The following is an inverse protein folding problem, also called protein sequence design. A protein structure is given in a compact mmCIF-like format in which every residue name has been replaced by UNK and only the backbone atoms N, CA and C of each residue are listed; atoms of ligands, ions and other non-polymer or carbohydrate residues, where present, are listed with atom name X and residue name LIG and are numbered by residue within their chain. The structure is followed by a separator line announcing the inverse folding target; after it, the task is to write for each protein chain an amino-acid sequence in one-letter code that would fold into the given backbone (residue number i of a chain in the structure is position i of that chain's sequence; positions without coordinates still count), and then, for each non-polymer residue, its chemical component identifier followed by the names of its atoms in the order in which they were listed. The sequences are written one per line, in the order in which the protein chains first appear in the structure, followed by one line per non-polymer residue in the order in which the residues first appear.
data_IF_506406022468
#
_entry.id   IF_506406022468
#
_cell.length_a   1.000
_cell.length_b   1.000
_cell.length_c   1.000
_cell.angle_alpha   90.00
_cell.angle_beta   90.00
_cell.angle_gamma   90.00
#
_symmetry.space_group_name_H-M   'P 1'
#
loop_
_entity.id
_entity.type
_entity.pdbx_description
1 polymer ?
#
# COMPACT_ATOMS: atom_id res chain seq x y z
N UNK A 1 49.85 -22.43 44.81
CA UNK A 1 49.37 -23.55 44.39
C UNK A 1 48.36 -24.29 45.12
N UNK A 2 46.87 -24.32 44.98
CA UNK A 2 46.15 -24.59 45.78
C UNK A 2 44.61 -24.30 44.99
N UNK A 3 44.01 -25.14 45.25
CA UNK A 3 42.85 -25.42 44.36
C UNK A 3 41.88 -24.68 46.14
N UNK A 4 40.56 -24.71 45.66
CA UNK A 4 38.94 -24.60 46.77
C UNK A 4 38.36 -25.70 45.81
N UNK A 5 38.33 -26.85 46.86
CA UNK A 5 37.68 -27.36 48.23
C UNK A 5 36.62 -26.79 48.18
N UNK A 6 35.22 -27.90 48.21
CA UNK A 6 33.85 -27.98 48.54
C UNK A 6 33.79 -28.16 50.19
N UNK A 7 33.14 -28.25 50.76
CA UNK A 7 31.86 -28.78 51.27
C UNK A 7 30.77 -28.08 51.52
N UNK A 8 29.16 -28.45 52.45
CA UNK A 8 29.13 -29.74 52.49
C UNK A 8 27.29 -29.66 52.40
N UNK A 9 26.19 -30.73 52.99
CA UNK A 9 24.90 -30.70 52.53
C UNK A 9 24.25 -30.74 54.02
N UNK A 10 22.77 -30.95 53.65
CA UNK A 10 21.66 -31.70 54.52
C UNK A 10 20.82 -30.82 55.71
N UNK A 11 20.11 -31.17 56.47
CA UNK A 11 18.55 -31.42 55.59
C UNK A 11 17.50 -30.44 56.35
N UNK A 12 16.24 -30.49 56.64
CA UNK A 12 15.02 -31.94 56.55
C UNK A 12 13.67 -31.74 55.84
N UNK A 13 13.00 -32.09 55.87
CA UNK A 13 11.08 -32.37 55.30
C UNK A 13 10.57 -31.26 56.64
N UNK A 14 9.51 -30.99 56.35
CA UNK A 14 8.16 -31.40 55.22
C UNK A 14 7.10 -30.40 54.77
N UNK A 15 5.55 -30.62 54.86
CA UNK A 15 4.67 -31.48 54.55
C UNK A 15 3.59 -31.34 53.53
N UNK A 16 2.74 -32.56 53.53
CA UNK A 16 1.40 -32.78 53.10
C UNK A 16 0.53 -31.40 52.61
N UNK A 17 -0.32 -31.10 51.68
CA UNK A 17 -1.14 -32.18 50.86
C UNK A 17 -2.16 -31.45 50.07
N UNK A 18 -2.53 -31.73 49.05
CA UNK A 18 -4.35 -32.19 48.70
C UNK A 18 -3.92 -32.73 47.08
N UNK A 19 -5.47 -33.83 47.07
CA UNK A 19 -5.26 -34.38 45.91
C UNK A 19 -6.64 -33.51 45.36
N UNK A 20 -6.68 -33.43 43.95
CA UNK A 20 -7.70 -33.87 43.21
C UNK A 20 -7.76 -34.21 41.48
N UNK A 21 -8.74 -34.96 40.88
CA UNK A 21 -8.57 -35.05 39.57
C UNK A 21 -9.20 -34.20 38.72
N UNK A 22 -8.76 -33.73 37.80
CA UNK A 22 -9.42 -32.87 36.71
C UNK A 22 -9.73 -33.84 35.75
N UNK A 23 -11.10 -33.94 35.20
CA UNK A 23 -11.97 -34.25 34.45
C UNK A 23 -12.01 -34.10 32.94
N UNK A 24 -11.89 -34.44 31.64
CA UNK A 24 -11.77 -34.18 30.26
C UNK A 24 -12.55 -32.84 30.25
N UNK A 25 -12.35 -31.45 29.67
CA UNK A 25 -12.98 -30.34 29.23
C UNK A 25 -13.54 -30.94 27.55
N UNK A 26 -14.77 -30.70 27.11
CA UNK A 26 -15.64 -31.25 26.06
C UNK A 26 -14.77 -30.31 25.07
N UNK A 27 -14.38 -31.50 24.00
CA UNK A 27 -14.36 -31.32 22.65
C UNK A 27 -15.28 -30.38 21.77
N UNK A 28 -15.07 -29.62 21.72
CA UNK A 28 -16.18 -28.71 20.49
C UNK A 28 -16.35 -29.40 19.50
N UNK A 29 -16.96 -29.33 18.56
CA UNK A 29 -17.70 -30.56 17.09
C UNK A 29 -16.86 -29.10 15.89
N UNK A 30 -15.60 -29.53 15.69
CA UNK A 30 -15.30 -28.94 14.26
C UNK A 30 -15.26 -29.39 13.16
N UNK A 31 -16.66 -29.16 12.47
CA UNK A 31 -17.38 -29.35 11.38
C UNK A 31 -15.81 -29.56 10.25
N UNK A 32 -15.67 -30.54 9.97
CA UNK A 32 -14.18 -31.03 8.84
C UNK A 32 -14.00 -29.82 7.93
N UNK A 33 -12.77 -29.44 8.19
CA UNK A 33 -11.89 -29.06 6.98
C UNK A 33 -10.89 -30.42 6.70
N UNK A 34 -11.10 -30.75 5.32
CA UNK A 34 -10.55 -31.97 4.54
C UNK A 34 -8.95 -32.12 5.07
N UNK A 35 -8.12 -32.87 5.46
CA UNK A 35 -6.92 -32.79 4.72
C UNK A 35 -6.49 -32.95 3.24
N UNK A 36 -5.16 -32.36 3.25
CA UNK A 36 -4.87 -32.05 2.00
C UNK A 36 -4.64 -33.07 0.91
N UNK A 37 -5.56 -33.31 0.09
CA UNK A 37 -4.64 -34.02 -1.30
C UNK A 37 -3.05 -33.58 -1.75
N UNK A 38 -2.21 -34.13 -1.47
CA UNK A 38 -0.66 -33.79 -2.26
C UNK A 38 -1.17 -33.87 -3.56
N UNK A 39 -0.55 -32.59 -4.62
CA UNK A 39 -0.92 -32.29 -5.77
C UNK A 39 -0.50 -33.77 -6.49
N UNK A 40 -1.28 -34.28 -7.40
CA UNK A 40 -1.40 -35.55 -8.14
C UNK A 40 0.06 -35.15 -9.13
N UNK A 41 0.97 -35.85 -9.09
CA UNK A 41 2.27 -35.23 -10.63
C UNK A 41 1.34 -36.26 -11.55
N UNK A 42 0.83 -35.25 -12.71
CA UNK A 42 -0.06 -35.38 -13.81
C UNK A 42 -1.12 -35.06 -14.26
N UNK A 43 -1.81 -34.14 -12.88
CA UNK A 43 -2.91 -33.31 -13.69
C UNK A 43 -2.81 -31.95 -13.16
N UNK A 44 -2.61 -30.71 -14.37
CA UNK A 44 -2.55 -29.87 -13.99
C UNK A 44 -3.77 -28.95 -13.14
N UNK A 45 -3.28 -28.32 -11.80
CA UNK A 45 -4.65 -27.90 -10.83
C UNK A 45 -4.74 -26.35 -12.26
N UNK A 46 -6.92 -26.21 -11.45
CA UNK A 46 -7.12 -25.02 -11.71
C UNK A 46 -6.55 -23.80 -11.63
N UNK A 47 -7.11 -22.62 -12.19
CA UNK A 47 -6.45 -21.57 -11.49
C UNK A 47 -6.84 -20.62 -10.56
N UNK A 48 -7.57 -21.51 -9.82
CA UNK A 48 -8.08 -21.18 -8.11
C UNK A 48 -6.71 -22.07 -7.64
N UNK A 49 -6.54 -23.10 -7.95
CA UNK A 49 -5.60 -23.44 -6.95
C UNK A 49 -3.94 -23.33 -7.43
N UNK A 50 -3.66 -23.30 -8.72
CA UNK A 50 -2.63 -22.17 -8.78
C UNK A 50 -2.52 -20.98 -7.58
N UNK A 51 -3.04 -20.45 -7.70
CA UNK A 51 -3.32 -19.02 -7.38
C UNK A 51 -3.14 -19.24 -6.01
N UNK A 52 -3.88 -19.97 -5.21
CA UNK A 52 -3.74 -20.62 -3.65
C UNK A 52 -2.42 -20.97 -3.32
N UNK A 53 -1.72 -21.84 -4.14
CA UNK A 53 -0.60 -22.46 -3.65
C UNK A 53 0.39 -20.82 -4.01
N UNK A 54 0.57 -20.22 -4.87
CA UNK A 54 1.09 -19.18 -4.70
C UNK A 54 1.07 -18.28 -3.88
N UNK A 55 -0.26 -18.02 -3.55
CA UNK A 55 -0.68 -17.18 -2.25
C UNK A 55 0.06 -17.60 -0.50
N UNK A 56 0.15 -18.90 -0.60
CA UNK A 56 0.22 -20.00 0.71
C UNK A 56 1.60 -19.98 0.34
N UNK A 57 2.32 -19.77 -0.44
CA UNK A 57 4.01 -19.95 -1.19
C UNK A 57 4.28 -18.50 -0.62
N UNK A 58 3.68 -17.56 -0.66
CA UNK A 58 4.21 -16.12 -0.90
C UNK A 58 5.01 -15.55 -2.13
N UNK A 59 4.71 -15.88 -3.20
CA UNK A 59 5.04 -16.12 -4.61
C UNK A 59 4.23 -14.23 -4.73
N UNK A 60 4.97 -13.56 -5.74
CA UNK A 60 4.87 -12.37 -5.92
C UNK A 60 3.93 -12.35 -7.18
N UNK A 61 4.21 -13.33 -8.11
CA UNK A 61 3.25 -13.34 -9.73
C UNK A 61 3.40 -14.31 -10.43
N UNK A 62 2.23 -15.12 -10.46
CA UNK A 62 2.36 -16.36 -11.38
C UNK A 62 2.33 -16.03 -13.04
N UNK A 63 2.78 -16.88 -13.40
CA UNK A 63 3.13 -16.65 -14.88
C UNK A 63 2.97 -18.32 -15.91
N UNK A 64 1.67 -17.59 -16.55
CA UNK A 64 1.64 -18.96 -17.53
C UNK A 64 1.21 -18.64 -18.92
N UNK A 65 0.98 -19.64 -19.65
CA UNK A 65 1.05 -19.20 -21.08
C UNK A 65 1.31 -20.58 -21.93
N UNK A 66 0.69 -20.53 -23.28
CA UNK A 66 0.40 -21.56 -24.08
C UNK A 66 1.78 -21.82 -24.41
N UNK A 67 1.72 -23.73 -24.75
CA UNK A 67 3.62 -24.07 -24.78
C UNK A 67 4.54 -24.04 -23.94
N UNK A 68 3.96 -22.82 -22.69
CA UNK A 68 5.14 -22.63 -21.49
C UNK A 68 4.34 -24.10 -20.40
N UNK A 69 5.73 -24.32 -19.61
CA UNK A 69 5.43 -24.77 -17.81
C UNK A 69 5.42 -23.67 -17.01
N UNK A 70 3.97 -23.57 -16.02
CA UNK A 70 3.69 -22.58 -15.38
C UNK A 70 4.47 -22.40 -14.42
N UNK A 71 5.05 -20.52 -14.19
CA UNK A 71 6.24 -20.33 -13.05
C UNK A 71 5.50 -19.55 -12.49
N UNK A 72 6.24 -19.49 -11.09
CA UNK A 72 6.43 -18.21 -9.90
C UNK A 72 7.46 -17.96 -9.84
N UNK A 73 7.33 -16.35 -9.73
CA UNK A 73 7.97 -15.32 -9.00
C UNK A 73 8.04 -15.70 -7.02
N UNK A 74 9.28 -15.61 -7.18
CA UNK A 74 9.52 -15.82 -5.61
C UNK A 74 10.45 -14.55 -5.68
N UNK A 75 10.16 -13.82 -4.23
CA UNK A 75 11.59 -12.49 -4.06
C UNK A 75 12.12 -11.98 -5.76
N UNK A 76 11.90 -12.25 -6.59
CA UNK A 76 12.57 -11.70 -7.82
C UNK A 76 12.72 -12.52 -8.87
N UNK A 77 12.82 -13.72 -8.07
CA UNK A 77 13.65 -14.82 -8.70
C UNK A 77 12.70 -15.66 -9.60
N UNK A 78 12.76 -16.38 -10.85
CA UNK A 78 11.29 -17.04 -11.71
C UNK A 78 11.89 -18.83 -11.11
N UNK A 79 11.07 -19.33 -10.65
CA UNK A 79 10.93 -20.94 -10.63
C UNK A 79 9.80 -21.18 -11.46
N UNK A 80 10.13 -22.58 -12.19
CA UNK A 80 9.57 -23.39 -12.99
C UNK A 80 8.76 -24.43 -11.91
N UNK A 81 7.56 -24.79 -12.12
CA UNK A 81 6.56 -25.87 -11.47
C UNK A 81 6.99 -26.96 -12.00
N UNK A 82 6.41 -28.53 -11.39
CA UNK A 82 6.73 -29.29 -11.88
C UNK A 82 5.71 -29.98 -13.19
N UNK A 83 4.94 -28.94 -12.62
CA UNK A 83 3.37 -29.32 -14.19
C UNK A 83 3.47 -29.11 -15.36
N UNK A 84 2.86 -30.30 -16.18
CA UNK A 84 2.88 -30.01 -17.69
C UNK A 84 2.82 -29.09 -18.50
N UNK A 85 3.80 -28.82 -19.33
CA UNK A 85 3.07 -28.08 -20.57
C UNK A 85 1.75 -27.56 -20.66
N UNK A 86 1.69 -26.02 -20.88
CA UNK A 86 -0.09 -25.41 -20.88
C UNK A 86 -0.09 -25.62 -22.37
N UNK A 87 -0.99 -26.78 -22.60
CA UNK A 87 -2.30 -26.40 -23.76
C UNK A 87 -2.85 -25.60 -24.15
N UNK A 88 -3.60 -25.01 -25.42
CA UNK A 88 -4.70 -24.09 -25.48
C UNK A 88 -6.06 -24.16 -24.39
N UNK A 89 -6.44 -25.32 -24.57
CA UNK A 89 -7.86 -25.60 -24.10
C UNK A 89 -7.49 -25.65 -22.12
N UNK A 90 -5.88 -25.90 -21.94
CA UNK A 90 -6.37 -25.88 -20.74
C UNK A 90 -6.05 -23.88 -20.25
N UNK A 91 -5.63 -23.05 -21.18
CA UNK A 91 -5.05 -21.86 -20.84
C UNK A 91 -7.22 -21.15 -20.89
N UNK A 92 -7.46 -21.88 -21.95
CA UNK A 92 -8.77 -21.15 -22.22
C UNK A 92 -9.68 -21.27 -20.90
N UNK A 93 -9.44 -22.39 -20.32
CA UNK A 93 -10.26 -22.83 -19.27
C UNK A 93 -9.86 -21.95 -18.13
N UNK A 94 -9.11 -21.46 -17.78
CA UNK A 94 -8.11 -20.50 -16.82
C UNK A 94 -8.78 -19.49 -17.11
N UNK A 95 -8.93 -18.98 -18.36
CA UNK A 95 -9.25 -17.59 -18.66
C UNK A 95 -10.61 -17.62 -18.36
N UNK A 96 -11.33 -18.80 -18.71
CA UNK A 96 -12.83 -18.50 -18.27
C UNK A 96 -13.08 -18.36 -16.83
N UNK A 97 -12.24 -19.40 -15.95
CA UNK A 97 -12.26 -18.58 -14.32
C UNK A 97 -12.77 -17.24 -13.84
N UNK A 98 -11.92 -16.44 -14.49
CA UNK A 98 -11.57 -15.23 -13.75
C UNK A 98 -11.82 -14.08 -14.91
N UNK A 99 -12.29 -14.30 -16.18
CA UNK A 99 -13.00 -13.46 -17.35
C UNK A 99 -14.34 -13.97 -17.80
N UNK A 100 -15.00 -12.33 -17.85
CA UNK A 100 -16.55 -13.02 -18.41
C UNK A 100 -15.92 -12.58 -20.16
N UNK A 101 -16.92 -13.49 -20.66
CA UNK A 101 -17.05 -13.74 -22.15
C UNK A 101 -16.33 -12.86 -23.13
N UNK A 102 -17.18 -11.69 -22.88
CA UNK A 102 -16.76 -9.93 -23.93
C UNK A 102 -15.43 -9.83 -23.25
N UNK A 103 -14.96 -10.06 -22.14
CA UNK A 103 -13.62 -9.67 -21.81
C UNK A 103 -12.43 -10.73 -22.55
N UNK A 104 -12.97 -11.65 -22.95
CA UNK A 104 -12.27 -13.35 -23.60
C UNK A 104 -12.11 -12.81 -25.23
N UNK A 105 -13.28 -12.80 -25.68
CA UNK A 105 -13.21 -11.86 -26.91
C UNK A 105 -12.54 -10.95 -27.28
N UNK A 106 -12.66 -9.69 -26.24
CA UNK A 106 -11.94 -8.13 -26.10
C UNK A 106 -10.15 -8.64 -26.49
N UNK A 107 -9.56 -9.57 -25.41
CA UNK A 107 -8.15 -9.89 -25.23
C UNK A 107 -8.06 -10.88 -26.51
N UNK A 108 -8.96 -11.72 -27.02
CA UNK A 108 -8.37 -11.79 -28.65
C UNK A 108 -8.23 -10.79 -29.75
N UNK A 109 -9.25 -9.88 -29.49
CA UNK A 109 -9.18 -8.84 -30.64
C UNK A 109 -7.56 -7.55 -29.97
N UNK A 110 -7.91 -7.23 -29.69
CA UNK A 110 -6.93 -6.44 -28.82
C UNK A 110 -5.25 -6.61 -28.72
N UNK A 111 -5.22 -7.94 -28.03
CA UNK A 111 -3.96 -8.87 -27.67
C UNK A 111 -3.18 -8.81 -26.88
N UNK A 112 -4.22 -7.59 -26.07
CA UNK A 112 -3.42 -7.39 -24.85
C UNK A 112 -5.07 -6.92 -23.46
N UNK A 113 -4.61 -7.23 -22.58
CA UNK A 113 -6.09 -7.06 -22.10
C UNK A 113 -5.25 -6.96 -20.00
N UNK A 114 -5.67 -5.95 -19.60
CA UNK A 114 -5.46 -5.77 -17.98
C UNK A 114 -6.62 -5.44 -17.27
N UNK A 115 -6.41 -6.12 -15.75
CA UNK A 115 -7.66 -5.86 -15.20
C UNK A 115 -7.69 -6.70 -13.41
N UNK A 116 -8.88 -6.81 -12.89
CA UNK A 116 -8.81 -7.52 -11.73
C UNK A 116 -9.50 -8.69 -11.93
N UNK A 117 -9.19 -9.42 -10.59
CA UNK A 117 -9.97 -10.58 -10.24
C UNK A 117 -9.61 -11.05 -8.67
N UNK A 118 -10.89 -11.27 -8.37
CA UNK A 118 -10.94 -11.60 -6.33
C UNK A 118 -10.94 -13.37 -6.22
N UNK A 119 -10.19 -13.87 -5.59
CA UNK A 119 -10.07 -15.04 -5.20
C UNK A 119 -10.99 -14.71 -3.59
N UNK A 120 -11.59 -16.43 -2.97
CA UNK A 120 -11.71 -15.85 -1.70
C UNK A 120 -10.54 -15.20 -0.53
N UNK A 121 -9.30 -16.00 -0.88
CA UNK A 121 -8.08 -15.65 0.20
C UNK A 121 -7.24 -14.77 -0.86
N UNK A 122 -7.36 -14.01 -2.08
CA UNK A 122 -6.96 -13.00 -2.57
C UNK A 122 -7.25 -12.38 -3.69
N UNK A 123 -6.64 -11.04 -3.60
CA UNK A 123 -7.07 -10.44 -5.35
C UNK A 123 -5.59 -10.93 -6.06
N UNK A 124 -6.03 -10.77 -7.71
CA UNK A 124 -5.07 -10.76 -8.78
C UNK A 124 -5.27 -9.57 -9.56
N UNK A 125 -4.23 -8.58 -10.01
CA UNK A 125 -4.10 -8.22 -11.07
C UNK A 125 -3.65 -8.58 -12.31
N UNK A 126 -4.37 -8.99 -13.22
CA UNK A 126 -4.24 -9.38 -14.39
C UNK A 126 -3.45 -8.85 -15.29
N UNK A 127 -2.76 -9.21 -16.22
CA UNK A 127 -2.27 -8.79 -17.41
C UNK A 127 -1.91 -10.06 -18.26
N UNK A 128 -3.18 -9.96 -19.55
CA UNK A 128 -2.92 -10.70 -20.35
C UNK A 128 -2.19 -10.16 -21.87
N UNK A 129 -1.27 -10.69 -22.82
CA UNK A 129 -0.29 -10.83 -23.71
C UNK A 129 -0.84 -11.87 -24.53
N UNK A 130 -0.56 -12.30 -25.69
CA UNK A 130 -0.42 -12.55 -27.05
C UNK A 130 1.09 -12.48 -27.32
N UNK A 131 1.90 -13.92 -27.64
CA UNK A 131 3.16 -14.08 -27.63
C UNK A 131 3.28 -15.03 -29.14
N UNK A 132 4.81 -15.54 -29.10
CA UNK A 132 4.84 -16.61 -30.26
C UNK A 132 4.59 -17.89 -29.96
N UNK A 133 4.23 -18.20 -29.24
CA UNK A 133 3.99 -19.54 -28.42
C UNK A 133 2.31 -19.31 -28.80
N UNK A 134 1.27 -18.43 -28.76
CA UNK A 134 -0.09 -18.64 -27.99
C UNK A 134 -0.13 -17.25 -26.99
N UNK A 135 -1.03 -17.38 -26.35
CA UNK A 135 -1.60 -16.61 -25.53
C UNK A 135 -0.90 -16.82 -24.00
N UNK A 136 -0.64 -16.01 -23.70
CA UNK A 136 -0.06 -16.06 -22.04
C UNK A 136 -0.87 -14.69 -20.79
N UNK A 137 -0.62 -14.89 -19.31
CA UNK A 137 -1.38 -14.03 -18.53
C UNK A 137 -0.11 -14.08 -17.25
N UNK A 138 0.19 -13.09 -16.55
CA UNK A 138 1.12 -12.64 -15.50
C UNK A 138 -0.26 -12.41 -14.63
N UNK A 139 0.00 -12.69 -13.65
CA UNK A 139 -1.06 -12.73 -12.53
C UNK A 139 -0.61 -12.33 -10.72
N UNK A 140 -0.33 -10.52 -11.00
CA UNK A 140 0.32 -10.36 -9.46
C UNK A 140 -0.72 -10.53 -8.33
N UNK A 141 -0.31 -11.03 -7.64
CA UNK A 141 -0.81 -11.73 -5.99
C UNK A 141 -1.22 -10.30 -5.34
N UNK A 142 -2.24 -9.50 -4.70
CA UNK A 142 -2.44 -8.54 -3.98
C UNK A 142 -3.03 -9.16 -2.31
N UNK A 143 -2.17 -9.13 -1.37
CA UNK A 143 -2.47 -9.54 -0.41
C UNK A 143 -3.73 -8.46 0.01
N UNK A 144 -4.45 -9.48 0.85
CA UNK A 144 -5.67 -8.46 1.71
C UNK A 144 -5.15 -7.66 3.18
N UNK A 145 -4.28 -8.33 3.71
CA UNK A 145 -4.15 -7.85 4.54
C UNK A 145 -3.48 -6.73 4.75
N UNK A 146 -4.79 -5.54 5.58
CA UNK A 146 -4.53 -4.43 5.75
C UNK A 146 -4.21 -4.16 6.99
N UNK A 147 -2.70 -3.38 7.23
CA UNK A 147 -1.50 -3.29 8.40
C UNK A 147 -2.45 -1.89 9.04
N UNK A 148 -2.68 -1.61 9.97
CA UNK A 148 -2.72 -0.54 11.22
C UNK A 148 -1.84 0.57 11.16
N UNK A 149 -2.26 1.73 11.34
CA UNK A 149 -0.94 2.69 11.26
C UNK A 149 0.24 2.43 12.11
N UNK A 150 -0.24 1.97 13.22
CA UNK A 150 0.72 1.47 14.37
C UNK A 150 1.35 0.25 13.97
N UNK A 151 1.05 -0.36 13.40
CA UNK A 151 1.72 -1.74 12.47
C UNK A 151 2.68 -1.68 11.25
N UNK A 152 2.17 -0.38 10.97
CA UNK A 152 3.06 -0.14 10.26
C UNK A 152 3.89 1.10 10.74
N UNK A 153 4.00 1.70 11.70
CA UNK A 153 4.76 2.43 12.42
C UNK A 153 4.98 3.87 11.81
N UNK A 154 3.70 4.30 11.49
CA UNK A 154 3.53 5.57 10.51
C UNK A 154 3.45 6.61 11.53
N UNK A 155 4.21 8.04 11.27
CA UNK A 155 3.78 8.83 12.10
C UNK A 155 2.12 9.72 12.54
N UNK A 156 2.03 9.78 13.69
CA UNK A 156 0.57 9.93 14.31
C UNK A 156 -0.07 11.07 13.60
N UNK A 157 0.90 11.97 13.40
CA UNK A 157 0.32 12.88 12.17
C UNK A 157 -0.79 12.52 11.21
N UNK A 158 -0.49 11.36 10.33
CA UNK A 158 -1.22 10.69 9.70
C UNK A 158 -2.46 10.39 10.03
N UNK A 159 -2.45 10.33 11.36
CA UNK A 159 -4.04 9.64 12.35
C UNK A 159 -4.63 11.18 12.22
N UNK A 160 -3.92 12.50 12.54
CA UNK A 160 -4.46 13.51 12.98
C UNK A 160 -5.15 14.07 11.57
N UNK A 161 -4.57 14.10 10.26
CA UNK A 161 -5.06 13.77 8.87
C UNK A 161 -6.52 13.31 8.41
N UNK A 162 -6.26 12.34 8.87
CA UNK A 162 -7.19 11.30 8.52
C UNK A 162 -8.75 11.57 9.50
N UNK A 163 -8.39 12.49 10.66
CA UNK A 163 -9.71 12.73 11.88
C UNK A 163 -9.98 14.03 11.19
N UNK A 164 -9.88 15.38 10.02
CA UNK A 164 -10.16 15.86 9.64
C UNK A 164 -11.34 16.13 8.78
N UNK A 165 -12.47 16.99 8.86
CA UNK A 165 -13.68 16.85 8.13
C UNK A 165 -13.47 16.79 6.80
N UNK A 166 -13.09 18.16 6.10
CA UNK A 166 -13.03 18.06 4.81
C UNK A 166 -11.19 18.67 4.71
N UNK A 167 -10.64 18.42 3.14
CA UNK A 167 -9.93 18.99 2.46
C UNK A 167 -8.59 17.98 1.79
N UNK A 168 -7.98 18.40 1.20
CA UNK A 168 -7.00 17.64 0.24
C UNK A 168 -5.87 17.04 0.88
N UNK A 169 -5.57 15.76 1.22
CA UNK A 169 -4.26 15.01 1.63
C UNK A 169 -3.49 14.02 0.24
N UNK A 170 -1.94 14.13 0.14
CA UNK A 170 -1.46 13.76 -0.99
C UNK A 170 -0.61 12.80 -0.45
N UNK A 171 -0.56 11.39 -1.16
CA UNK A 171 0.18 10.62 -0.65
C UNK A 171 1.35 10.32 -1.57
N UNK A 172 2.25 10.51 -2.02
CA UNK A 172 3.75 10.79 -2.94
C UNK A 172 4.51 10.30 -2.67
N UNK A 173 5.65 9.13 -4.09
CA UNK A 173 6.00 8.43 -3.99
C UNK A 173 6.40 7.78 -4.93
N UNK A 174 7.65 7.29 -5.22
CA UNK A 174 7.72 6.29 -6.67
C UNK A 174 6.76 4.83 -6.57
N UNK A 175 6.82 3.73 -7.88
CA UNK A 175 6.48 2.91 -7.70
C UNK A 175 7.13 1.72 -6.64
N UNK A 176 6.18 1.11 -5.44
CA UNK A 176 6.48 0.53 -5.14
C UNK A 176 6.84 1.39 -3.37
N UNK A 177 6.73 2.74 -3.75
CA UNK A 177 6.94 2.99 -1.79
C UNK A 177 6.53 2.83 -1.00
N UNK A 178 5.00 2.19 -1.10
CA UNK A 178 4.15 1.60 -0.45
C UNK A 178 3.05 3.05 0.11
N UNK A 179 2.65 3.94 -1.12
CA UNK A 179 1.72 4.81 -1.01
C UNK A 179 0.57 3.87 -0.97
N UNK A 180 0.03 3.19 -1.31
CA UNK A 180 -1.32 2.14 -1.26
C UNK A 180 -1.50 1.49 -0.20
N UNK A 181 -0.09 0.97 0.81
CA UNK A 181 -0.34 0.27 1.97
C UNK A 181 -0.76 1.60 3.18
N UNK A 182 -0.42 2.98 3.16
CA UNK A 182 -0.53 4.11 3.77
C UNK A 182 -1.92 4.46 3.50
N UNK A 183 -2.14 4.48 2.61
CA UNK A 183 -3.67 5.12 2.30
C UNK A 183 -4.60 3.52 2.47
N UNK A 184 -4.63 2.79 2.83
CA UNK A 184 -5.51 1.85 3.14
C UNK A 184 -4.88 1.81 5.14
N UNK A 185 -4.33 2.02 4.95
CA UNK A 185 -4.00 2.40 6.33
C UNK A 185 -5.13 3.59 7.14
N UNK A 186 -4.80 4.20 6.39
CA UNK A 186 -5.09 5.65 6.75
C UNK A 186 -6.86 5.49 6.40
N UNK A 187 -7.59 5.39 4.95
CA UNK A 187 -9.18 4.85 5.27
C UNK A 187 -9.45 3.93 6.20
N UNK A 188 -8.78 2.60 6.36
CA UNK A 188 -9.10 1.66 7.47
C UNK A 188 -9.54 2.15 9.10
N UNK A 189 -8.37 3.31 8.83
CA UNK A 189 -8.38 4.09 10.60
C UNK A 189 -9.78 4.74 10.08
N UNK A 190 -10.22 5.53 9.46
CA UNK A 190 -11.67 5.93 9.21
C UNK A 190 -12.79 5.28 9.76
N UNK A 191 -12.64 4.27 8.25
CA UNK A 191 -13.75 2.93 8.65
C UNK A 191 -13.94 2.41 9.88
N UNK A 192 -12.86 2.36 11.01
CA UNK A 192 -12.90 1.87 12.33
C UNK A 192 -13.26 2.67 13.40
N UNK A 193 -13.39 4.05 13.23
CA UNK A 193 -13.24 5.10 13.83
C UNK A 193 -14.41 6.19 13.94
N UNK A 194 -15.00 6.08 12.75
CA UNK A 194 -16.11 7.09 11.93
C UNK A 194 -17.19 6.43 11.49
N UNK A 195 -17.97 6.86 11.29
CA UNK A 195 -19.24 7.30 10.53
C UNK A 195 -19.66 7.74 9.44
N UNK A 196 -18.64 7.50 8.55
CA UNK A 196 -18.63 7.76 6.91
C UNK A 196 -18.36 7.55 5.54
N UNK A 197 -19.50 8.15 4.95
CA UNK A 197 -19.22 7.03 3.44
C UNK A 197 -18.36 7.33 3.19
N UNK A 198 -17.28 6.46 2.96
CA UNK A 198 -15.84 6.08 2.24
C UNK A 198 -16.38 5.23 0.34
N UNK A 199 -15.58 6.58 -0.33
CA UNK A 199 -16.10 6.47 -1.92
C UNK A 199 -14.38 5.58 -2.27
N UNK A 200 -13.86 5.12 -2.84
CA UNK A 200 -12.44 4.63 -3.70
C UNK A 200 -12.60 4.80 -5.25
N UNK A 201 -11.78 5.29 -5.72
CA UNK A 201 -12.14 5.18 -7.45
C UNK A 201 -10.55 5.06 -7.20
N UNK A 202 -9.96 3.55 -8.16
CA UNK A 202 -8.57 2.83 -8.27
C UNK A 202 -8.33 2.07 -9.55
N UNK A 203 -7.47 2.07 -10.11
CA UNK A 203 -6.74 1.58 -11.48
C UNK A 203 -5.89 0.66 -11.26
N UNK A 204 -5.78 -0.70 -10.85
CA UNK A 204 -7.15 -1.41 -10.33
C UNK A 204 -7.19 -1.16 -8.76
N UNK A 205 -8.21 -1.52 -8.33
CA UNK A 205 -8.85 -1.76 -6.83
C UNK A 205 -7.50 -2.85 -5.94
N UNK A 206 -6.10 -2.20 -4.97
CA UNK A 206 -5.40 -3.00 -4.60
C UNK A 206 -6.19 -3.66 -3.27
N UNK A 207 -6.40 -2.38 -2.34
CA UNK A 207 -6.78 -3.43 -1.11
C UNK A 207 -8.18 -2.72 -1.06
N UNK A 208 -9.41 -4.26 -0.28
CA UNK A 208 -10.37 -4.07 -0.57
C UNK A 208 -10.87 -3.91 1.14
N UNK A 209 -11.52 -2.78 1.73
CA UNK A 209 -11.94 -2.28 2.84
C UNK A 209 -13.49 -3.02 2.92
N UNK A 210 -14.10 -3.86 3.74
CA UNK A 210 -15.11 -4.16 4.02
C UNK A 210 -15.43 -2.82 4.82
N UNK A 211 -16.98 -2.84 4.41
CA UNK A 211 -17.57 -1.95 5.86
C UNK A 211 -17.32 -2.10 7.75
N UNK A 212 -17.18 -1.38 7.93
CA UNK A 212 -17.18 -1.21 9.59
C UNK A 212 -17.92 -0.43 10.30
N UNK A 213 -17.55 0.70 10.81
CA UNK A 213 -18.17 2.03 11.08
C UNK A 213 -18.31 2.89 9.97
N UNK A 214 -18.17 3.13 8.96
CA UNK A 214 -18.28 3.42 7.48
C UNK A 214 -18.52 2.40 6.78
N UNK A 215 -19.33 3.21 5.69
CA UNK A 215 -19.76 2.58 4.78
C UNK A 215 -18.86 2.46 3.44
N UNK A 216 -18.35 1.64 3.06
CA UNK A 216 -16.74 1.74 2.13
C UNK A 216 -17.52 1.45 0.62
N UNK A 217 -17.24 1.78 -0.38
CA UNK A 217 -17.88 1.70 -2.02
C UNK A 217 -16.60 1.42 -2.49
N UNK A 218 -16.17 1.12 -3.72
CA UNK A 218 -14.88 0.79 -4.02
C UNK A 218 -15.37 1.02 -5.84
N UNK A 219 -14.76 1.83 -6.81
CA UNK A 219 -15.03 1.74 -8.12
C UNK A 219 -13.33 1.73 -8.85
N UNK A 220 -13.84 0.72 -9.23
CA UNK A 220 -12.56 0.17 -10.65
C UNK A 220 -12.65 0.62 -11.56
N UNK A 221 -11.54 1.67 -12.29
CA UNK A 221 -11.14 1.88 -13.93
C UNK A 221 -11.77 0.72 -14.42
N UNK A 222 -12.50 0.89 -15.65
CA UNK A 222 -12.71 -0.75 -16.86
C UNK A 222 -14.03 -1.50 -15.98
N UNK A 223 -13.90 -1.28 -15.26
CA UNK A 223 -15.00 -2.47 -14.46
C UNK A 223 -16.48 -1.41 -13.75
N UNK A 224 -16.11 -0.61 -13.23
CA UNK A 224 -17.21 0.32 -12.14
C UNK A 224 -17.15 1.91 -13.21
N UNK A 225 -16.15 2.00 -13.62
CA UNK A 225 -16.34 3.35 -14.57
C UNK A 225 -15.24 3.10 -15.52
N UNK A 226 -15.44 3.99 -16.76
CA UNK A 226 -14.41 4.17 -17.94
C UNK A 226 -13.71 4.89 -17.87
N UNK A 227 -13.80 6.06 -16.75
CA UNK A 227 -12.42 6.94 -17.26
C UNK A 227 -12.97 8.04 -15.10
N UNK A 228 -11.42 8.17 -14.74
CA UNK A 228 -11.50 8.61 -13.34
C UNK A 228 -12.29 10.10 -13.24
N UNK A 229 -12.23 10.64 -14.18
CA UNK A 229 -12.71 12.59 -14.02
C UNK A 229 -14.55 12.22 -14.05
N UNK A 230 -14.87 11.02 -14.97
CA UNK A 230 -16.56 11.05 -14.84
C UNK A 230 -17.02 10.17 -13.54
N UNK A 231 -15.64 9.02 -12.93
CA UNK A 231 -16.20 8.69 -11.58
C UNK A 231 -16.02 9.67 -10.67
N UNK A 232 -14.99 10.90 -10.38
CA UNK A 232 -14.87 11.89 -9.20
C UNK A 232 -16.67 12.91 -9.48
N UNK A 233 -16.56 12.88 -10.83
CA UNK A 233 -18.20 13.80 -11.06
C UNK A 233 -19.17 13.30 -10.72
N UNK A 234 -19.25 12.08 -11.08
CA UNK A 234 -20.61 11.35 -10.16
C UNK A 234 -20.40 11.02 -8.68
N UNK A 235 -19.25 10.97 -8.20
CA UNK A 235 -18.72 10.75 -6.38
C UNK A 235 -20.04 11.99 -5.66
N UNK A 236 -19.33 13.11 -6.47
CA UNK A 236 -19.97 14.35 -5.73
C UNK A 236 -21.63 14.35 -5.58
N UNK A 237 -22.40 13.63 -6.02
CA UNK A 237 -23.63 13.47 -6.44
C UNK A 237 -24.07 11.35 -5.52
N UNK A 238 -23.02 11.14 -5.03
CA UNK A 238 -23.17 10.35 -4.64
C UNK A 238 -23.14 10.33 -3.17
N UNK A 239 -22.84 10.77 -2.15
CA UNK A 239 -23.18 10.92 -1.12
C UNK A 239 -21.94 11.04 0.08
N UNK A 240 -20.81 10.66 -0.91
CA UNK A 240 -19.50 10.74 0.29
C UNK A 240 -19.12 11.77 1.31
N UNK A 241 -18.37 11.38 2.29
CA UNK A 241 -17.93 12.20 2.95
C UNK A 241 -16.01 11.99 2.64
N UNK A 242 -15.82 10.79 2.47
CA UNK A 242 -14.63 10.62 1.81
C UNK A 242 -14.19 10.25 1.08
N UNK A 243 -13.58 10.57 -0.13
CA UNK A 243 -13.35 10.30 -1.15
C UNK A 243 -11.56 9.75 -1.65
N UNK A 244 -10.99 8.94 -1.89
CA UNK A 244 -9.91 8.80 -2.80
C UNK A 244 -10.02 8.09 -3.84
N UNK A 245 -8.97 8.99 -4.74
CA UNK A 245 -8.60 8.87 -6.18
C UNK A 245 -7.26 8.41 -6.05
N UNK A 246 -7.10 6.70 -6.75
CA UNK A 246 -6.19 5.88 -6.38
C UNK A 246 -5.03 6.60 -7.20
N UNK A 247 -5.09 7.88 -8.82
CA UNK A 247 -4.00 8.41 -8.85
C UNK A 247 -4.59 9.34 -9.60
N UNK A 248 -3.91 11.19 -9.54
CA UNK A 248 -4.04 12.03 -10.47
C UNK A 248 -3.31 12.09 -11.47
N UNK A 249 -3.35 11.97 -12.39
CA UNK A 249 -2.61 11.99 -13.72
C UNK A 249 -2.40 13.15 -14.41
N UNK A 250 -3.84 13.92 -14.66
CA UNK A 250 -3.85 15.28 -15.12
C UNK A 250 -4.65 16.43 -14.69
N UNK A 251 -4.55 17.33 -14.96
CA UNK A 251 -5.09 18.48 -14.41
C UNK A 251 -6.63 18.63 -14.50
N UNK A 252 -7.29 18.03 -14.71
CA UNK A 252 -8.98 18.25 -15.12
C UNK A 252 -9.63 16.61 -14.05
N UNK A 253 -8.98 15.44 -13.50
CA UNK A 253 -8.54 14.58 -12.32
C UNK A 253 -8.32 16.16 -10.76
N UNK A 254 -6.93 16.64 -10.80
CA UNK A 254 -6.75 17.00 -9.98
C UNK A 254 -7.95 18.55 -9.43
N UNK A 255 -8.04 19.28 -10.63
CA UNK A 255 -8.98 20.61 -10.61
C UNK A 255 -10.17 19.76 -9.89
N UNK A 256 -10.67 18.87 -10.31
CA UNK A 256 -12.25 18.13 -9.65
C UNK A 256 -11.52 17.67 -7.99
N UNK A 257 -10.54 17.14 -8.02
CA UNK A 257 -10.46 16.94 -6.41
C UNK A 257 -10.13 17.78 -5.10
N UNK A 258 -9.76 18.99 -5.85
CA UNK A 258 -9.41 20.35 -5.11
C UNK A 258 -11.07 20.69 -5.07
N UNK A 259 -11.88 20.59 -5.86
CA UNK A 259 -13.46 21.42 -6.36
C UNK A 259 -14.06 20.22 -4.54
N UNK A 260 -13.95 19.02 -4.77
CA UNK A 260 -14.15 17.71 -3.89
C UNK A 260 -14.13 18.38 -2.67
N UNK A 261 -12.87 18.97 -1.96
CA UNK A 261 -11.92 19.42 -0.72
C UNK A 261 -12.38 20.78 -0.57
N UNK A 262 -13.19 21.26 -1.26
CA UNK A 262 -13.47 23.04 -1.10
C UNK A 262 -14.78 22.83 -0.33
N UNK A 263 -15.89 22.13 -0.99
CA UNK A 263 -17.27 21.68 -1.09
C UNK A 263 -17.38 20.73 -0.10
N UNK A 264 -16.59 19.88 0.95
CA UNK A 264 -16.88 19.38 2.24
C UNK A 264 -16.18 18.03 2.26
N UNK A 265 -15.67 17.37 1.06
CA UNK A 265 -15.29 15.91 1.36
C UNK A 265 -13.62 16.21 1.66
N UNK A 266 -13.28 14.85 2.46
CA UNK A 266 -12.14 14.65 3.21
C UNK A 266 -11.30 14.06 1.60
N UNK A 267 -10.52 14.52 1.04
CA UNK A 267 -10.41 13.38 -0.78
C UNK A 267 -8.58 13.61 -0.52
N UNK A 268 -8.42 11.85 -0.79
CA UNK A 268 -7.24 11.65 -0.70
C UNK A 268 -6.69 11.40 -1.93
N UNK A 269 -5.31 11.39 -2.55
CA UNK A 269 -5.16 11.13 -4.01
C UNK A 269 -3.65 10.85 -3.71
N UNK A 270 -3.03 10.35 -4.97
CA UNK A 270 -1.48 9.88 -4.69
C UNK A 270 -1.26 10.55 -6.45
N UNK A 271 -0.27 10.70 -6.20
CA UNK A 271 1.26 11.26 -7.06
C UNK A 271 2.48 11.00 -7.11
N UNK A 272 3.05 10.42 -8.25
CA UNK A 272 4.81 9.95 -8.37
C UNK A 272 5.88 11.38 -8.18
N UNK A 273 5.78 11.67 -7.14
CA UNK A 273 6.87 12.85 -6.79
C UNK A 273 7.48 12.61 -5.75
N UNK A 274 8.70 12.55 -5.11
CA UNK A 274 9.48 12.17 -3.67
C UNK A 274 9.50 13.17 -2.84
N UNK A 275 9.19 14.12 -2.93
CA UNK A 275 8.97 15.22 -1.87
C UNK A 275 7.85 16.18 -1.80
N UNK A 276 7.66 16.72 -0.55
CA UNK A 276 6.56 17.16 -0.19
C UNK A 276 6.25 18.22 -1.07
N UNK A 277 7.36 19.42 -1.68
CA UNK A 277 7.40 20.64 -1.81
C UNK A 277 7.86 20.13 -3.40
N UNK A 278 8.02 19.52 -4.03
CA UNK A 278 8.26 19.05 -5.50
C UNK A 278 7.15 18.36 -5.48
N UNK A 279 5.97 18.37 -4.71
CA UNK A 279 4.81 17.17 -5.13
C UNK A 279 3.51 19.12 -4.80
N UNK A 280 4.01 19.89 -4.75
CA UNK A 280 3.56 21.33 -4.82
C UNK A 280 3.77 21.98 -6.26
N UNK A 281 5.15 21.79 -6.15
CA UNK A 281 5.69 22.31 -7.57
C UNK A 281 4.69 21.48 -8.63
N UNK A 282 4.60 20.04 -8.94
CA UNK A 282 4.18 19.33 -10.21
C UNK A 282 2.88 19.87 -9.85
N UNK A 283 1.80 19.92 -8.67
CA UNK A 283 0.92 20.12 -8.99
C UNK A 283 0.18 21.62 -9.53
N UNK A 284 1.47 22.54 -9.41
CA UNK A 284 1.28 23.78 -10.25
C UNK A 284 1.44 23.58 -11.44
N UNK A 285 2.54 23.00 -11.88
CA UNK A 285 2.76 22.51 -13.08
C UNK A 285 2.07 21.85 -14.30
N UNK A 286 0.82 21.51 -13.51
CA UNK A 286 -0.09 20.25 -14.27
C UNK A 286 -0.63 22.20 -15.25
N UNK A 287 -0.97 23.15 -14.57
CA UNK A 287 -1.48 24.39 -15.52
C UNK A 287 -0.55 25.40 -15.84
N UNK A 288 -1.34 25.99 -16.97
CA UNK A 288 -0.34 27.20 -17.63
C UNK A 288 -0.13 28.52 -16.94
N UNK A 289 0.44 29.02 -17.54
CA UNK A 289 1.24 30.45 -16.12
C UNK A 289 0.21 31.17 -15.72
N UNK A 290 -0.99 31.34 -16.57
CA UNK A 290 -1.80 32.34 -16.56
C UNK A 290 -3.08 31.78 -15.38
N UNK A 291 -2.98 30.76 -15.36
CA UNK A 291 -4.11 29.80 -14.16
C UNK A 291 -3.14 29.28 -12.82
N UNK A 292 -2.06 29.69 -13.07
CA UNK A 292 -1.40 29.52 -11.52
C UNK A 292 -1.31 30.29 -10.34
N UNK A 293 -1.38 31.45 -10.36
CA UNK A 293 -2.08 32.01 -9.47
C UNK A 293 -3.28 31.68 -8.29
N UNK A 294 -4.57 31.30 -9.39
CA UNK A 294 -5.52 31.10 -8.52
C UNK A 294 -5.69 29.50 -8.48
N UNK A 295 -4.71 29.09 -9.16
CA UNK A 295 -4.51 27.56 -8.80
C UNK A 295 -3.57 27.35 -7.22
N UNK A 296 -2.75 28.32 -7.19
CA UNK A 296 -2.08 28.41 -5.78
C UNK A 296 -2.84 28.51 -4.65
N UNK A 297 -3.65 29.66 -4.83
CA UNK A 297 -4.71 29.98 -3.67
C UNK A 297 -5.85 28.98 -3.18
N UNK A 298 -6.51 28.43 -4.61
CA UNK A 298 -7.15 27.13 -4.79
C UNK A 298 -6.83 25.80 -4.03
N UNK A 299 -5.16 26.34 -4.16
CA UNK A 299 -4.53 24.31 -3.45
C UNK A 299 -4.41 24.96 -1.85
N UNK A 300 -3.72 25.96 -1.38
CA UNK A 300 -3.53 26.83 -0.32
C UNK A 300 -4.49 26.52 0.76
N UNK A 301 -5.79 26.76 0.43
CA UNK A 301 -7.12 26.68 1.24
C UNK A 301 -7.97 24.98 1.17
N UNK A 302 -6.95 24.34 0.18
CA UNK A 302 -7.28 22.88 0.46
C UNK A 302 -7.34 21.97 1.29
N UNK A 303 -5.30 22.17 0.68
CA UNK A 303 -4.54 21.05 1.05
C UNK A 303 -4.41 20.84 2.65
N UNK A 304 -4.26 19.80 3.19
CA UNK A 304 -4.21 19.19 4.47
C UNK A 304 -2.61 18.91 4.93
N UNK A 305 -1.90 18.63 3.82
CA UNK A 305 -0.48 18.03 4.17
C UNK A 305 -0.27 17.34 2.52
N UNK A 306 0.69 17.26 2.35
CA UNK A 306 1.54 16.34 1.68
C UNK A 306 2.65 14.99 2.15
N UNK A 307 2.31 13.99 2.29
CA UNK A 307 3.00 12.85 2.52
C UNK A 307 4.04 12.36 0.98
N UNK A 308 5.16 12.50 1.17
CA UNK A 308 6.23 12.04 0.27
C UNK A 308 6.75 10.88 0.98
N UNK A 309 6.96 9.86 0.41
CA UNK A 309 7.39 8.26 1.23
C UNK A 309 8.08 7.53 -0.15
N UNK A 310 9.08 6.92 0.47
CA UNK A 310 10.13 6.01 0.29
C UNK A 310 10.23 4.71 1.16
N UNK A 311 10.79 3.59 0.83
CA UNK A 311 11.15 2.52 1.34
C UNK A 311 12.50 2.03 1.12
N UNK A 312 13.23 1.88 2.85
CA UNK A 312 14.42 1.66 2.61
C UNK A 312 14.68 0.41 2.94
N UNK A 313 15.80 -0.77 3.16
CA UNK A 313 16.06 -2.00 3.63
C UNK A 313 16.98 -1.83 4.77
N UNK A 314 16.23 -2.84 5.95
CA UNK A 314 16.62 -2.52 7.55
C UNK A 314 17.34 -3.47 7.45
N UNK A 315 18.27 -3.68 8.62
CA UNK A 315 19.06 -3.79 9.41
C UNK A 315 18.86 -5.76 9.38
N UNK A 316 17.33 -6.06 9.73
CA UNK A 316 16.79 -6.95 9.82
C UNK A 316 16.17 -7.80 8.36
N UNK A 317 16.52 -7.40 7.36
CA UNK A 317 16.32 -7.61 6.39
C UNK A 317 14.86 -7.32 5.68
N UNK A 318 14.14 -6.52 6.34
CA UNK A 318 12.72 -6.08 6.17
C UNK A 318 12.43 -4.71 5.12
N UNK A 319 11.93 -3.80 5.51
CA UNK A 319 11.56 -2.66 5.07
C UNK A 319 11.26 -1.92 6.30
N UNK A 320 11.96 -0.30 5.87
CA UNK A 320 11.00 0.23 6.36
C UNK A 320 10.94 1.36 5.60
N UNK A 321 9.46 2.41 6.17
CA UNK A 321 9.42 4.04 5.61
C UNK A 321 9.79 4.89 5.84
N UNK A 322 10.46 5.84 5.05
CA UNK A 322 11.00 6.99 5.35
C UNK A 322 10.10 8.26 4.61
N UNK A 323 9.88 9.24 4.91
CA UNK A 323 8.73 10.28 5.03
C UNK A 323 9.59 11.85 4.73
N UNK A 324 8.74 12.12 4.07
CA UNK A 324 9.03 14.19 3.96
C UNK A 324 7.43 14.17 3.85
N UNK A 325 7.26 15.27 4.78
CA UNK A 325 5.82 15.53 5.09
C UNK A 325 5.63 16.92 5.68
N UNK A 326 4.73 17.70 4.65
CA UNK A 326 4.37 18.56 4.75
C UNK A 326 2.84 18.75 4.97
N UNK A 327 2.59 19.42 6.72
CA UNK A 327 1.85 20.28 7.10
C UNK A 327 1.16 21.71 6.87
N UNK A 328 -0.35 21.85 6.12
CA UNK A 328 -0.39 23.19 5.44
C UNK A 328 -0.91 23.68 6.50
N UNK A 329 -0.29 24.56 7.89
CA UNK A 329 -0.39 25.39 8.73
C UNK A 329 -0.83 26.88 7.92
N UNK A 330 -0.87 27.41 8.78
CA UNK A 330 -1.48 28.97 8.25
C UNK A 330 -0.33 29.57 7.50
N UNK A 331 0.93 29.43 7.68
CA UNK A 331 2.02 29.96 7.67
C UNK A 331 2.70 29.34 5.97
N UNK A 332 2.24 27.97 5.97
CA UNK A 332 2.96 26.91 4.74
C UNK A 332 1.79 27.88 3.76
N UNK A 333 0.11 27.71 4.31
CA UNK A 333 -0.57 28.33 3.13
C UNK A 333 -0.16 30.01 2.75
N UNK A 334 0.16 31.06 3.11
CA UNK A 334 0.78 32.09 2.97
C UNK A 334 2.12 31.95 2.25
N UNK A 335 2.87 30.95 2.32
CA UNK A 335 3.98 30.96 1.27
C UNK A 335 3.65 30.17 0.24
N UNK A 336 2.83 28.76 0.14
CA UNK A 336 2.13 28.72 -1.46
C UNK A 336 1.32 29.36 -1.69
N UNK A 337 0.87 30.22 -1.47
CA UNK A 337 0.01 31.40 -2.29
C UNK A 337 0.78 32.61 -2.77
N UNK A 338 2.00 33.05 -2.12
CA UNK A 338 2.71 33.72 -2.22
C UNK A 338 3.38 32.97 -3.45
N UNK A 339 3.85 31.58 -3.64
CA UNK A 339 4.89 30.78 -4.24
C UNK A 339 6.13 30.59 -3.95
N UNK A 340 6.32 31.14 -2.32
CA UNK A 340 7.70 31.20 -1.66
C UNK A 340 7.86 29.78 -1.28
N UNK A 341 8.29 28.74 -1.93
CA UNK A 341 8.22 27.39 -2.11
C UNK A 341 9.22 26.69 -0.92
N UNK A 342 10.58 27.52 -1.46
CA UNK A 342 11.30 27.71 -0.18
C UNK A 342 11.41 27.89 1.31
N UNK A 343 10.82 28.73 0.88
CA UNK A 343 10.14 28.79 3.12
C UNK A 343 9.44 27.90 3.28
N UNK A 344 8.50 27.05 2.38
CA UNK A 344 8.03 25.75 2.42
C UNK A 344 9.42 24.80 3.15
N UNK A 345 9.87 24.45 2.30
CA UNK A 345 11.05 23.71 2.68
C UNK A 345 11.81 23.85 4.35
N UNK A 346 12.14 25.27 4.11
CA UNK A 346 12.82 25.97 5.74
C UNK A 346 11.94 25.92 6.57
N UNK A 347 9.85 25.94 6.43
CA UNK A 347 9.59 25.61 8.03
C UNK A 347 9.64 24.15 7.94
N UNK A 348 9.36 23.45 7.20
CA UNK A 348 8.99 21.71 7.49
C UNK A 348 10.45 21.17 7.93
N UNK A 349 11.57 21.65 7.83
CA UNK A 349 12.64 21.39 8.57
C UNK A 349 12.73 21.69 10.42
N UNK A 350 12.03 22.89 10.66
CA UNK A 350 12.21 23.21 12.09
C UNK A 350 10.59 23.15 12.87
N UNK A 351 10.09 22.53 12.26
CA UNK A 351 8.24 23.23 12.46
C UNK A 351 7.79 20.94 12.81
N UNK A 352 8.46 20.48 13.61
CA UNK A 352 8.33 19.06 14.11
C UNK A 352 7.36 18.72 14.98
N UNK A 353 6.76 20.13 15.77
CA UNK A 353 5.58 20.33 16.36
C UNK A 353 4.27 19.72 15.57
N UNK A 354 4.61 20.34 14.70
CA UNK A 354 3.12 20.08 14.03
C UNK A 354 2.82 18.87 13.30
N UNK A 355 3.77 17.79 13.22
CA UNK A 355 4.16 16.48 12.83
C UNK A 355 4.91 16.90 11.15
N UNK A 356 5.48 17.76 11.05
CA UNK A 356 6.45 18.32 9.42
C UNK A 356 7.44 17.04 10.11
N UNK A 357 8.25 16.69 8.58
CA UNK A 357 9.24 15.75 8.92
C UNK A 357 9.89 15.85 7.96
N UNK A 358 11.26 15.66 7.70
CA UNK A 358 11.98 15.88 5.98
C UNK A 358 12.21 14.86 5.78
N UNK A 359 12.79 14.24 4.39
CA UNK A 359 13.04 12.98 4.29
C UNK A 359 14.63 12.50 5.01
N UNK A 360 15.43 13.63 5.29
CA UNK A 360 16.16 13.70 5.95
C UNK A 360 16.56 13.51 7.71
N UNK A 361 15.28 14.05 8.18
CA UNK A 361 15.14 13.71 9.86
C UNK A 361 14.45 11.99 9.87
N UNK A 362 14.00 11.76 8.62
CA UNK A 362 13.04 10.75 8.71
C UNK A 362 14.25 9.68 8.70
N UNK A 363 15.17 9.72 8.02
CA UNK A 363 16.29 8.92 7.81
C UNK A 363 17.12 8.99 8.51
N UNK A 364 17.81 9.57 9.47
CA UNK A 364 18.19 10.24 10.43
C UNK A 364 17.52 9.23 11.59
N UNK A 365 16.58 9.27 12.10
CA UNK A 365 16.05 8.88 13.35
C UNK A 365 15.97 7.52 12.67
N UNK A 366 15.90 6.46 11.36
CA UNK A 366 16.29 5.07 11.13
C UNK A 366 17.53 4.64 11.58
N UNK A 367 17.86 5.70 11.40
CA UNK A 367 19.49 5.19 11.97
C UNK A 367 20.05 5.04 12.84
N UNK A 368 20.09 6.33 13.78
CA UNK A 368 19.63 6.58 15.20
C UNK A 368 18.85 5.23 15.98
N UNK A 369 18.23 4.59 15.52
CA UNK A 369 17.48 3.63 16.33
C UNK A 369 18.30 2.24 15.83
N UNK A 370 19.50 2.15 14.81
CA UNK A 370 20.00 1.07 14.81
C UNK A 370 19.24 0.01 13.23
N UNK A 371 18.01 0.64 12.71
CA UNK A 371 17.51 -0.13 11.84
C UNK A 371 17.81 -0.12 10.56
N UNK A 372 18.68 0.93 10.30
CA UNK A 372 19.17 1.63 8.77
C UNK A 372 20.34 1.83 9.00
N UNK A 373 21.97 0.95 8.07
CA UNK A 373 22.88 1.39 8.29
C UNK A 373 23.17 2.37 7.47
N UNK A 374 24.08 3.70 8.10
CA UNK A 374 24.29 4.85 7.84
C UNK A 374 24.63 5.05 6.38
N UNK A 375 25.16 4.36 5.57
CA UNK A 375 26.05 4.29 4.42
C UNK A 375 24.33 4.20 3.27
N UNK A 376 23.25 3.27 3.91
CA UNK A 376 21.96 3.19 2.54
C UNK A 376 21.33 3.84 2.94
N UNK A 377 21.50 5.01 4.28
CA UNK A 377 20.84 6.36 4.68
C UNK A 377 20.99 7.23 3.83
N UNK A 378 22.63 7.19 3.57
CA UNK A 378 23.17 8.23 2.75
C UNK A 378 22.81 7.90 1.40
N UNK A 379 22.76 7.32 0.90
CA UNK A 379 22.58 6.73 -0.75
C UNK A 379 20.82 6.87 -1.16
N UNK A 380 20.05 6.93 0.00
CA UNK A 380 18.58 6.73 -0.03
C UNK A 380 18.02 8.27 -0.18
N UNK A 381 19.11 9.25 0.43
CA UNK A 381 18.92 11.12 0.51
C UNK A 381 19.10 11.55 -1.14
N UNK A 382 18.10 12.51 -1.04
CA UNK A 382 17.99 13.60 -2.30
C UNK A 382 18.88 14.60 -1.78
N UNK A 383 19.48 15.03 -0.38
CA UNK A 383 20.20 15.66 0.12
C UNK A 383 21.82 15.23 0.84
N UNK A 384 22.30 14.10 0.07
CA UNK A 384 22.92 13.20 0.70
C UNK A 384 24.23 13.82 1.93
N UNK A 385 24.99 14.78 1.92
CA UNK A 385 25.79 15.89 1.84
C UNK A 385 25.12 16.25 3.34
N UNK A 386 23.87 17.00 3.22
CA UNK A 386 23.54 16.91 5.04
C UNK A 386 23.10 15.82 5.25
N UNK A 387 22.80 14.90 5.07
CA UNK A 387 22.39 13.44 5.70
C UNK A 387 24.05 13.05 6.29
N UNK A 388 24.89 13.06 5.75
CA UNK A 388 26.35 12.74 5.85
C UNK A 388 26.69 13.42 6.78
N UNK A 389 26.79 14.74 6.97
CA UNK A 389 27.02 16.45 7.73
C UNK A 389 25.82 15.61 9.31
N UNK A 390 24.27 15.16 9.63
CA UNK A 390 24.06 15.25 10.61
C UNK A 390 24.39 14.00 11.11
N UNK A 391 25.11 13.13 10.45
CA UNK A 391 25.34 11.92 10.86
C UNK A 391 26.36 11.78 11.34
N UNK A 392 27.50 12.65 10.81
CA UNK A 392 28.92 12.87 11.42
C UNK A 392 29.68 13.66 12.37
N UNK A 393 28.18 14.83 12.55
CA UNK A 393 28.61 15.66 13.96
C UNK A 393 27.94 15.03 15.15
N UNK A 394 27.35 13.63 15.13
CA UNK A 394 27.70 13.24 16.46
C UNK A 394 28.25 12.10 17.25
N UNK A 395 29.58 11.88 15.95
CA UNK A 395 30.76 10.91 16.45
C UNK A 395 31.78 11.66 17.10
#
# INVERSE_FOLDING_TARGET
MSQPVFPPNFPPQAPKSASQSAAPIPTSSTKGLTPFAEANPGVSPNLEEIVRIAYQKGHSDVHLGVGEVPRFRDRGEMQSTDWPVTDPERFQGWLQEILCANQIDEFFRSKEFDGSHAFPFARVRINLLDSLTGPAMVLRIIPQTILTLEQLQLPDVLKGLSSKPKGLVLVTGSTGSGKSTTLAAMIDWINRNQPRHILTIEDPVEFVHKSKQSLVKHRELGKHTLKFHNALKAALREDPDVILIGEIRNQETLATAIEASQTGHLVFGTLHTNSAVKTIERVLGMYAPEDQESMRRSLSESLLGVIAQGLIRTTDNKRAAYHDILINTDACKDYIQRGALEDVEEIMERSSFDGMITANQSLLKLVDTGRVEPEMAVAASFKPNELAQSIRGRN
#
